data_IF_676054453006
#
_entry.id   IF_676054453006
#
_cell.length_a   1.000
_cell.length_b   1.000
_cell.length_c   1.000
_cell.angle_alpha   90.00
_cell.angle_beta   90.00
_cell.angle_gamma   90.00
#
_symmetry.space_group_name_H-M   'P 1'
#
loop_
_entity.id
_entity.type
_entity.pdbx_description
1 polymer ?
#
# COMPACT_ATOMS: atom_id res chain seq x y z
N UNK A 1 36.98 -19.97 15.26
CA UNK A 1 35.38 -19.81 14.29
C UNK A 1 35.65 -18.80 13.75
N UNK A 2 35.51 -18.62 12.10
CA UNK A 2 35.73 -17.50 11.26
C UNK A 2 34.52 -16.26 11.43
N UNK A 3 34.94 -15.20 12.17
CA UNK A 3 34.09 -13.92 11.90
C UNK A 3 33.39 -14.12 10.97
N UNK A 4 33.57 -13.82 9.44
CA UNK A 4 33.22 -13.62 8.75
C UNK A 4 32.15 -15.04 8.20
N UNK A 5 32.02 -15.70 8.90
CA UNK A 5 30.62 -16.46 8.71
C UNK A 5 29.23 -16.33 9.55
N UNK A 6 29.88 -15.66 10.77
CA UNK A 6 29.03 -15.22 11.56
C UNK A 6 27.97 -14.14 10.85
N UNK A 7 29.04 -12.91 10.30
CA UNK A 7 28.63 -12.02 9.94
C UNK A 7 27.37 -12.41 8.83
N UNK A 8 28.51 -12.87 7.79
CA UNK A 8 27.44 -13.25 6.60
C UNK A 8 26.23 -14.03 6.69
N UNK A 9 25.82 -14.65 7.66
CA UNK A 9 24.82 -15.27 8.70
C UNK A 9 23.93 -14.30 8.86
N UNK A 10 24.33 -13.47 9.85
CA UNK A 10 23.61 -11.60 10.28
C UNK A 10 22.76 -11.24 9.13
N UNK A 11 23.84 -11.14 8.05
CA UNK A 11 23.55 -10.35 6.70
C UNK A 11 21.88 -11.34 5.90
N UNK A 12 22.76 -12.42 5.88
CA UNK A 12 21.35 -13.16 5.21
C UNK A 12 20.10 -13.30 5.78
N UNK A 13 19.77 -13.04 7.55
CA UNK A 13 18.82 -12.97 7.93
C UNK A 13 18.39 -11.53 8.33
N UNK A 14 19.25 -10.45 8.03
CA UNK A 14 18.45 -9.42 7.88
C UNK A 14 18.08 -8.94 6.50
N UNK A 15 18.48 -9.95 5.23
CA UNK A 15 18.26 -9.94 4.03
C UNK A 15 16.38 -10.23 4.03
N UNK A 16 16.40 -11.93 4.88
CA UNK A 16 15.00 -12.49 4.66
C UNK A 16 14.23 -11.86 5.63
N UNK A 17 14.71 -11.01 6.60
CA UNK A 17 13.82 -10.06 7.48
C UNK A 17 13.49 -9.09 6.49
N UNK A 18 13.98 -8.40 5.72
CA UNK A 18 13.79 -7.06 4.91
C UNK A 18 13.38 -7.79 3.47
N UNK A 19 13.44 -8.51 3.24
CA UNK A 19 12.91 -9.47 2.06
C UNK A 19 11.19 -9.96 2.72
N UNK A 20 11.48 -10.44 3.79
CA UNK A 20 9.40 -10.64 4.63
C UNK A 20 8.74 -9.63 4.92
N UNK A 21 9.26 -8.40 5.52
CA UNK A 21 9.18 -7.29 6.33
C UNK A 21 8.64 -6.45 5.09
N UNK A 22 10.00 -6.34 4.51
CA UNK A 22 9.54 -4.54 3.39
C UNK A 22 10.03 -5.06 2.19
N UNK A 23 9.78 -6.20 1.73
CA UNK A 23 9.46 -6.89 0.30
C UNK A 23 8.10 -5.61 -0.29
N UNK A 24 8.70 -4.61 -1.04
CA UNK A 24 7.85 -3.69 -1.84
C UNK A 24 7.27 -4.43 -2.95
N UNK A 25 6.96 -5.75 -3.25
CA UNK A 25 5.92 -6.43 -4.18
C UNK A 25 5.16 -6.83 -3.24
N UNK A 26 4.39 -6.74 -2.00
CA UNK A 26 2.98 -6.59 -1.26
C UNK A 26 2.61 -5.73 -0.71
N UNK A 27 2.50 -4.72 -1.72
CA UNK A 27 1.99 -3.24 -1.36
C UNK A 27 1.08 -3.49 -2.85
N UNK A 28 -0.48 -3.43 -2.34
CA UNK A 28 -2.09 -3.62 -3.05
C UNK A 28 -2.39 -2.17 -2.86
N UNK A 29 -2.46 -1.89 -4.62
CA UNK A 29 -2.78 -0.38 -4.57
C UNK A 29 -4.15 -0.98 -5.46
N UNK A 30 -4.84 -0.09 -4.45
CA UNK A 30 -6.55 0.03 -5.03
C UNK A 30 -6.94 1.12 -5.83
N UNK A 31 -6.96 1.48 -6.75
CA UNK A 31 -7.10 2.39 -7.96
C UNK A 31 -9.06 2.34 -7.78
N UNK A 32 -9.48 3.88 -7.45
CA UNK A 32 -10.99 4.14 -7.62
C UNK A 32 -11.06 4.65 -8.87
N UNK A 33 -12.18 4.58 -8.88
CA UNK A 33 -12.89 4.71 -10.19
C UNK A 33 -11.98 6.57 -10.49
N UNK A 34 -11.92 6.86 -11.91
CA UNK A 34 -12.04 7.83 -12.11
C UNK A 34 -13.20 9.21 -12.32
N UNK A 35 -13.00 10.30 -11.76
CA UNK A 35 -13.91 11.46 -11.08
C UNK A 35 -13.48 13.03 -12.50
N UNK A 36 -14.33 13.68 -12.30
CA UNK A 36 -13.95 14.83 -13.12
C UNK A 36 -13.10 15.98 -11.68
N UNK A 37 -11.91 16.51 -12.55
CA UNK A 37 -10.92 17.52 -11.93
C UNK A 37 -12.32 18.42 -10.83
N UNK A 38 -13.68 18.97 -11.47
CA UNK A 38 -14.14 19.52 -10.51
C UNK A 38 -14.50 18.76 -9.88
N UNK A 39 -15.01 17.59 -9.19
CA UNK A 39 -15.62 16.55 -7.92
C UNK A 39 -15.17 17.30 -6.87
N UNK A 40 -15.99 17.53 -5.92
CA UNK A 40 -15.47 17.73 -4.39
C UNK A 40 -15.26 16.78 -3.76
N UNK A 41 -14.32 17.09 -3.01
CA UNK A 41 -13.36 15.60 -2.43
C UNK A 41 -14.84 15.15 -1.22
N UNK A 42 -15.52 16.00 -0.25
CA UNK A 42 -16.55 15.07 0.61
C UNK A 42 -17.24 14.51 -0.35
N UNK A 43 -17.51 14.22 -1.47
CA UNK A 43 -18.40 13.79 -2.40
C UNK A 43 -17.32 11.70 -2.41
N UNK A 44 -16.29 11.99 -2.65
CA UNK A 44 -15.57 10.97 -2.22
C UNK A 44 -15.30 10.50 -0.74
N UNK A 45 -15.16 11.58 0.06
CA UNK A 45 -14.47 10.93 1.24
C UNK A 45 -15.23 9.48 2.29
N UNK A 46 -16.63 9.52 2.13
CA UNK A 46 -17.50 8.04 2.20
C UNK A 46 -16.98 6.92 1.18
N UNK A 47 -16.83 6.70 0.03
CA UNK A 47 -16.33 5.64 -0.51
C UNK A 47 -15.12 5.32 -0.16
N UNK A 48 -14.16 6.18 -0.66
CA UNK A 48 -12.57 6.19 0.20
C UNK A 48 -12.77 5.03 1.44
N UNK A 49 -13.29 5.72 2.72
CA UNK A 49 -13.36 5.29 4.00
C UNK A 49 -14.41 3.88 3.45
N UNK A 50 -15.32 3.60 2.81
CA UNK A 50 -15.92 2.25 2.69
C UNK A 50 -14.60 1.25 2.30
N UNK A 51 -13.71 1.65 1.39
CA UNK A 51 -12.69 0.93 0.27
C UNK A 51 -11.71 0.53 1.79
N UNK A 52 -11.45 1.40 2.98
CA UNK A 52 -10.49 1.47 3.46
C UNK A 52 -11.31 0.34 4.76
N UNK A 53 -12.60 0.53 5.43
CA UNK A 53 -12.82 -0.62 6.07
C UNK A 53 -13.19 -1.82 5.26
N UNK A 54 -12.71 -1.93 4.06
CA UNK A 54 -13.06 -3.30 3.48
C UNK A 54 -12.12 -4.04 3.28
N UNK A 55 -10.63 -3.59 3.02
CA UNK A 55 -9.82 -4.04 3.24
C UNK A 55 -9.20 -4.20 4.49
N UNK A 56 -9.29 -3.32 5.79
CA UNK A 56 -9.06 -3.74 6.65
C UNK A 56 -9.61 -5.01 7.42
N UNK A 57 -11.05 -4.81 7.02
CA UNK A 57 -11.89 -6.58 8.20
C UNK A 57 -10.83 -7.90 6.72
N UNK A 58 -10.27 -7.40 5.58
CA UNK A 58 -9.54 -8.81 4.80
C UNK A 58 -8.05 -8.43 5.46
N UNK A 59 -7.76 -8.04 7.14
CA UNK A 59 -6.37 -8.07 6.97
C UNK A 59 -5.43 -7.63 6.16
N UNK A 60 -5.88 -6.43 5.91
CA UNK A 60 -4.95 -4.91 5.08
C UNK A 60 -4.84 -4.23 5.97
N UNK A 61 -3.62 -3.27 5.85
CA UNK A 61 -3.40 -2.04 6.71
C UNK A 61 -3.12 -0.86 5.30
N UNK A 62 -3.73 0.28 5.50
CA UNK A 62 -3.26 1.89 4.76
C UNK A 62 -2.14 1.76 4.96
N UNK A 63 -0.78 1.80 4.15
CA UNK A 63 0.25 1.45 4.09
C UNK A 63 0.93 3.27 4.25
N UNK A 64 -0.01 3.97 3.57
CA UNK A 64 0.70 5.24 2.85
C UNK A 64 -0.77 6.34 3.38
N UNK A 65 -0.78 7.73 3.08
CA UNK A 65 -1.43 8.65 2.69
C UNK A 65 -2.72 8.16 1.20
N UNK A 66 -3.35 8.25 1.72
CA UNK A 66 -4.39 8.67 -0.28
C UNK A 66 -3.56 9.31 -1.16
N UNK A 67 -3.48 9.24 -2.11
CA UNK A 67 -2.93 9.76 -3.54
C UNK A 67 -3.50 9.93 -4.46
N UNK A 68 -3.37 11.16 -5.31
CA UNK A 68 -4.42 11.13 -6.13
C UNK A 68 -3.49 10.95 -7.82
N UNK A 69 -3.81 10.40 -8.55
CA UNK A 69 -3.64 10.16 -9.62
C UNK A 69 -4.64 11.15 -10.77
N UNK A 70 -3.50 12.19 -11.43
CA UNK A 70 -4.43 12.98 -12.20
C UNK A 70 -4.06 11.99 -13.87
N UNK A 71 -4.80 12.29 -14.61
CA UNK A 71 -5.14 12.51 -16.38
C UNK A 71 -5.30 13.44 -16.81
N UNK A 72 -4.12 14.49 -17.10
CA UNK A 72 -4.58 15.90 -17.23
C UNK A 72 -5.10 15.58 -18.45
N UNK A 73 -5.36 15.15 -19.72
CA UNK A 73 -6.06 15.08 -20.95
C UNK A 73 -7.28 14.86 -21.22
N UNK A 74 -7.83 13.82 -20.21
CA UNK A 74 -9.75 13.94 -19.91
C UNK A 74 -9.72 14.33 -19.15
N UNK A 75 -9.05 15.48 -17.90
CA UNK A 75 -9.55 16.47 -16.74
C UNK A 75 -10.13 15.60 -16.09
N UNK A 76 -9.91 14.83 -15.47
CA UNK A 76 -10.00 13.66 -14.71
C UNK A 76 -9.07 13.12 -13.38
N UNK A 77 -9.44 13.01 -12.42
CA UNK A 77 -8.31 12.00 -11.59
C UNK A 77 -8.75 10.82 -10.70
N UNK A 78 -8.14 10.02 -9.88
CA UNK A 78 -8.39 8.91 -9.17
C UNK A 78 -7.92 9.00 -8.01
N UNK A 79 -8.48 8.78 -7.15
CA UNK A 79 -7.77 8.51 -5.45
C UNK A 79 -7.50 6.83 -5.81
N UNK A 80 -5.64 6.54 -5.20
CA UNK A 80 -5.05 5.60 -5.05
C UNK A 80 -5.15 5.09 -3.84
N UNK A 81 -5.19 4.18 -3.24
CA UNK A 81 -4.84 3.47 -1.55
C UNK A 81 -4.22 2.48 -1.98
N UNK A 82 -3.04 2.26 -1.14
CA UNK A 82 -2.10 1.86 -0.81
C UNK A 82 -2.27 0.86 0.12
N UNK A 83 -2.14 -0.44 0.09
CA UNK A 83 -2.75 -1.11 1.83
C UNK A 83 -1.52 -2.43 1.78
N UNK A 84 -1.11 -2.57 3.07
CA UNK A 84 -0.01 -4.37 3.57
C UNK A 84 -1.31 -4.83 3.87
N UNK A 85 -0.73 -6.50 3.42
CA UNK A 85 -1.56 -7.00 4.39
C UNK A 85 -0.88 -6.97 6.04
N UNK A 86 -1.89 -7.49 7.10
CA UNK A 86 -1.34 -7.69 8.53
C UNK A 86 -0.91 -8.63 8.38
N UNK A 87 -0.18 -9.06 9.83
CA UNK A 87 0.60 -10.13 9.83
C UNK A 87 -0.80 -11.35 10.16
N UNK A 88 -1.42 -11.34 10.76
CA UNK A 88 -2.69 -11.88 11.26
C UNK A 88 -3.24 -12.65 9.88
N UNK A 89 -2.89 -12.05 8.57
CA UNK A 89 -3.30 -12.63 7.21
C UNK A 89 -2.49 -13.83 6.24
N UNK A 90 -1.89 -14.42 7.19
CA UNK A 90 -0.71 -15.35 6.67
C UNK A 90 -1.25 -16.38 5.90
#
# INVERSE_FOLDING_TARGET
MNRSKALSRIQDVEDRIISRFCAVERRLHRRMDWVEDTTDYEMLEARIREEIVFYEARGFYLFQEPWLEHEPFNHRFRVVLTFRPTESNR
#
